data_IF_137152601818
#
_entry.id   IF_137152601818
#
_cell.length_a   1.000
_cell.length_b   1.000
_cell.length_c   1.000
_cell.angle_alpha   90.00
_cell.angle_beta   90.00
_cell.angle_gamma   90.00
#
_symmetry.space_group_name_H-M   'P 1'
#
loop_
_entity.id
_entity.type
_entity.pdbx_description
1 polymer ?
#
# COMPACT_ATOMS: atom_id res chain seq x y z
N UNK A 1 24.92 -9.58 -7.99
CA UNK A 1 24.43 -8.87 -9.39
C UNK A 1 24.76 -7.83 -9.71
N UNK A 2 25.22 -7.32 -11.04
CA UNK A 2 25.88 -6.65 -11.70
C UNK A 2 24.49 -5.20 -11.88
N UNK A 3 25.23 -3.94 -11.18
CA UNK A 3 24.39 -2.88 -10.71
C UNK A 3 23.29 -2.32 -11.82
N UNK A 4 24.22 -2.40 -13.22
CA UNK A 4 23.47 -1.96 -14.38
C UNK A 4 22.20 -2.84 -14.87
N UNK A 5 22.08 -3.83 -14.29
CA UNK A 5 21.27 -4.99 -14.46
C UNK A 5 20.27 -4.83 -13.19
N UNK A 6 20.49 -4.67 -11.95
CA UNK A 6 19.98 -3.89 -10.93
C UNK A 6 19.30 -2.69 -11.09
N UNK A 7 19.40 -1.99 -11.99
CA UNK A 7 19.22 -0.39 -12.35
C UNK A 7 18.10 -0.62 -13.10
N UNK A 8 18.41 -1.12 -14.29
CA UNK A 8 17.34 -1.59 -15.10
C UNK A 8 16.30 -2.54 -15.05
N UNK A 9 16.16 -3.49 -14.00
CA UNK A 9 15.16 -4.17 -13.14
C UNK A 9 14.72 -3.43 -12.53
N UNK A 10 14.57 -2.15 -11.74
CA UNK A 10 14.21 -1.19 -11.10
C UNK A 10 13.02 -0.70 -12.15
N UNK A 11 14.30 0.49 -12.60
CA UNK A 11 13.41 1.13 -14.00
C UNK A 11 12.22 0.52 -14.88
N UNK A 12 12.29 -1.11 -14.61
CA UNK A 12 10.93 -1.76 -15.53
C UNK A 12 10.10 -1.90 -14.42
N UNK A 13 10.10 -2.48 -13.07
CA UNK A 13 9.03 -2.21 -12.14
C UNK A 13 8.43 -0.69 -11.79
N UNK A 14 9.36 0.28 -11.60
CA UNK A 14 8.55 1.52 -11.24
C UNK A 14 7.71 2.32 -12.74
N UNK A 15 8.05 1.33 -14.40
CA UNK A 15 7.04 1.89 -15.25
C UNK A 15 6.12 1.10 -15.10
N UNK A 16 5.81 0.31 -14.03
CA UNK A 16 5.16 -1.23 -14.02
C UNK A 16 4.09 -0.15 -12.63
N UNK A 17 4.95 0.41 -11.67
CA UNK A 17 4.23 1.00 -10.44
C UNK A 17 3.80 2.38 -11.13
N UNK A 18 4.11 2.77 -12.19
CA UNK A 18 3.59 4.49 -12.28
C UNK A 18 3.30 4.42 -13.87
N UNK A 19 2.25 3.76 -14.79
CA UNK A 19 2.28 3.81 -15.78
C UNK A 19 1.86 5.29 -16.36
N UNK A 20 1.54 6.27 -17.32
CA UNK A 20 0.51 7.13 -17.94
C UNK A 20 -0.39 6.49 -17.65
N UNK A 21 -1.45 7.44 -16.55
CA UNK A 21 -2.94 7.33 -16.10
C UNK A 21 -3.55 7.94 -17.17
N UNK A 22 -4.97 7.14 -17.73
CA UNK A 22 -6.01 7.56 -18.23
C UNK A 22 -6.42 9.37 -17.97
N UNK A 23 -6.60 9.74 -18.93
CA UNK A 23 -6.34 11.26 -19.05
C UNK A 23 -8.21 11.74 -18.49
N UNK A 24 -8.98 11.26 -18.52
CA UNK A 24 -10.06 11.20 -18.06
C UNK A 24 -10.58 11.12 -16.32
N UNK A 25 -9.56 10.48 -15.72
CA UNK A 25 -10.01 10.32 -14.44
C UNK A 25 -10.24 11.90 -13.72
N UNK A 26 -11.12 11.85 -12.74
CA UNK A 26 -11.80 13.02 -12.28
C UNK A 26 -11.30 13.48 -10.90
N UNK A 27 -10.57 14.30 -10.39
CA UNK A 27 -9.70 15.02 -9.38
C UNK A 27 -10.93 14.72 -8.15
N UNK A 28 -10.61 13.92 -6.99
CA UNK A 28 -11.78 14.00 -5.85
C UNK A 28 -11.46 14.91 -4.80
N UNK A 29 -12.21 15.63 -4.25
CA UNK A 29 -11.85 16.57 -3.19
C UNK A 29 -12.57 16.43 -1.79
N UNK A 30 -11.96 16.65 -0.60
CA UNK A 30 -12.73 16.24 0.69
C UNK A 30 -12.03 17.50 1.30
N UNK A 31 -12.78 18.57 1.84
CA UNK A 31 -12.56 20.09 3.09
C UNK A 31 -12.16 20.75 1.85
N UNK A 32 -11.94 20.89 0.23
CA UNK A 32 -11.06 21.85 -0.50
C UNK A 32 -9.95 20.87 -0.62
N UNK A 33 -9.77 19.87 -0.72
CA UNK A 33 -8.69 19.07 -0.58
C UNK A 33 -8.07 17.99 -1.17
N UNK A 34 -7.59 17.88 -2.25
CA UNK A 34 -7.55 16.88 -3.59
C UNK A 34 -6.60 15.77 -2.63
N UNK A 35 -7.64 14.57 -2.22
CA UNK A 35 -7.01 12.80 -1.56
C UNK A 35 -7.41 11.97 -2.84
N UNK A 36 -7.41 11.84 -4.00
CA UNK A 36 -7.62 10.76 -5.10
C UNK A 36 -8.22 11.39 -6.37
N UNK A 37 -8.54 10.37 -7.43
CA UNK A 37 -8.56 10.53 -8.35
C UNK A 37 -9.51 9.47 -9.00
N UNK A 38 -11.07 9.49 -9.12
CA UNK A 38 -12.08 8.55 -9.76
C UNK A 38 -12.47 8.63 -10.76
N UNK A 39 -12.64 7.33 -11.12
CA UNK A 39 -12.64 6.87 -12.43
C UNK A 39 -14.48 7.79 -12.49
N UNK A 40 -14.89 9.03 -14.02
CA UNK A 40 -15.69 9.39 -13.96
C UNK A 40 -17.36 8.89 -13.95
N UNK A 41 -17.15 7.07 -14.13
CA UNK A 41 -18.27 6.72 -13.45
C UNK A 41 -18.73 6.44 -12.17
N UNK A 42 -17.57 6.55 -11.77
CA UNK A 42 -17.76 6.42 -10.26
C UNK A 42 -17.73 7.94 -9.63
N UNK A 43 -17.41 8.91 -10.07
CA UNK A 43 -17.96 10.29 -9.54
C UNK A 43 -19.51 10.48 -9.90
N UNK A 44 -19.75 10.45 -11.11
CA UNK A 44 -21.08 10.57 -11.67
C UNK A 44 -21.83 9.73 -10.45
N UNK A 45 -21.74 7.88 -10.31
CA UNK A 45 -22.93 7.27 -9.45
C UNK A 45 -22.97 7.75 -8.06
N UNK A 46 -22.08 8.05 -7.51
CA UNK A 46 -22.06 8.69 -6.14
C UNK A 46 -22.69 9.94 -6.31
N UNK A 47 -22.44 10.95 -6.99
CA UNK A 47 -22.98 12.48 -7.05
C UNK A 47 -24.40 12.48 -7.38
N UNK A 48 -25.12 11.48 -7.90
CA UNK A 48 -25.85 11.35 -7.84
C UNK A 48 -27.16 10.25 -7.18
N UNK A 49 -26.48 9.85 -5.88
CA UNK A 49 -26.78 8.91 -5.31
C UNK A 49 -26.82 9.44 -3.90
N UNK A 50 -25.53 10.09 -3.18
CA UNK A 50 -25.38 10.49 -2.15
C UNK A 50 -25.54 11.72 -1.82
N UNK A 51 -26.37 12.12 -1.03
CA UNK A 51 -26.20 13.94 -0.83
C UNK A 51 -25.18 14.09 -0.04
N UNK A 52 -24.88 15.42 -0.17
CA UNK A 52 -23.38 15.64 -0.02
C UNK A 52 -22.13 15.78 -0.84
N UNK A 53 -22.36 14.67 -2.24
CA UNK A 53 -21.26 14.65 -3.49
C UNK A 53 -21.59 15.88 -4.51
N UNK A 54 -20.95 16.00 -5.49
CA UNK A 54 -20.87 16.90 -6.30
C UNK A 54 -20.19 16.71 -7.20
N UNK A 55 -20.73 16.74 -8.61
CA UNK A 55 -19.93 16.86 -9.77
C UNK A 55 -19.98 17.75 -10.69
N UNK A 56 -18.39 18.68 -10.57
CA UNK A 56 -19.35 20.31 -10.93
C UNK A 56 -17.68 20.47 -11.82
N UNK A 57 -17.77 20.42 -12.99
CA UNK A 57 -16.97 21.54 -13.95
C UNK A 57 -15.51 20.56 -14.19
N UNK A 58 -16.15 19.13 -13.70
CA UNK A 58 -15.06 18.03 -14.05
C UNK A 58 -13.86 17.87 -12.39
N UNK A 59 -14.49 18.19 -11.71
CA UNK A 59 -14.08 18.15 -10.54
C UNK A 59 -15.19 17.24 -9.50
N UNK A 60 -14.82 16.11 -8.80
CA UNK A 60 -15.69 15.73 -8.03
C UNK A 60 -15.74 15.93 -6.50
N UNK A 61 -16.38 15.94 -5.48
CA UNK A 61 -16.18 16.86 -4.52
C UNK A 61 -16.98 16.56 -3.53
N UNK A 62 -16.83 16.43 -2.02
CA UNK A 62 -17.21 16.14 -1.11
C UNK A 62 -18.30 17.50 -0.94
N UNK A 63 -19.69 17.86 -0.50
CA UNK A 63 -19.80 19.07 -0.39
C UNK A 63 -19.98 19.29 1.29
N UNK A 64 -18.94 19.39 1.74
CA UNK A 64 -18.74 19.33 2.98
C UNK A 64 -18.91 20.39 3.62
N UNK A 65 -19.26 21.72 3.71
CA UNK A 65 -19.53 23.11 4.33
C UNK A 65 -17.96 22.99 5.49
N UNK A 66 -18.95 23.15 6.79
CA UNK A 66 -18.34 22.50 8.00
C UNK A 66 -18.15 21.37 8.84
N UNK A 67 -18.49 20.44 8.17
CA UNK A 67 -18.28 19.11 8.49
C UNK A 67 -17.44 18.85 9.07
N UNK A 68 -17.42 18.41 10.42
CA UNK A 68 -16.29 17.45 11.07
C UNK A 68 -15.85 16.26 10.60
N UNK A 69 -15.00 15.60 10.96
CA UNK A 69 -14.51 14.40 10.09
C UNK A 69 -15.66 13.07 10.35
N UNK A 70 -15.81 12.94 11.38
CA UNK A 70 -16.73 11.99 11.80
C UNK A 70 -18.63 12.36 11.03
N UNK A 71 -18.77 13.34 10.41
CA UNK A 71 -19.90 13.38 9.48
C UNK A 71 -19.31 13.01 8.09
N UNK A 72 -18.08 13.57 7.69
CA UNK A 72 -17.31 13.14 6.27
C UNK A 72 -17.11 11.85 6.19
N UNK A 73 -16.82 11.10 7.43
CA UNK A 73 -16.95 9.37 7.42
C UNK A 73 -18.23 8.76 7.14
N UNK A 74 -18.89 9.60 7.90
CA UNK A 74 -20.44 8.89 7.91
C UNK A 74 -20.54 8.91 6.25
N UNK A 75 -20.21 10.14 5.43
CA UNK A 75 -20.90 10.29 4.27
C UNK A 75 -20.23 9.28 3.38
N UNK A 76 -18.72 9.24 3.77
CA UNK A 76 -18.24 8.28 2.81
C UNK A 76 -18.37 6.98 2.52
N UNK A 77 -19.09 6.43 4.10
CA UNK A 77 -19.24 5.18 4.29
C UNK A 77 -20.41 4.92 3.61
N UNK A 78 -21.80 5.76 3.62
CA UNK A 78 -22.57 6.04 2.72
C UNK A 78 -22.66 5.55 1.30
N UNK A 79 -21.39 6.19 0.83
CA UNK A 79 -20.93 6.33 -0.75
C UNK A 79 -20.54 4.67 -1.02
N UNK A 80 -19.72 4.52 -0.30
CA UNK A 80 -19.18 3.22 -0.11
C UNK A 80 -20.01 2.23 0.10
N UNK A 81 -21.36 2.31 0.66
CA UNK A 81 -21.99 1.19 0.69
C UNK A 81 -22.54 1.12 -0.73
N UNK A 82 -23.07 2.20 -1.31
CA UNK A 82 -23.97 2.18 -2.71
C UNK A 82 -23.33 1.96 -3.44
N UNK A 83 -21.94 2.07 -3.46
CA UNK A 83 -20.88 1.47 -4.61
C UNK A 83 -21.25 -0.30 -4.57
N UNK A 84 -20.96 -0.96 -3.23
CA UNK A 84 -20.75 -1.92 -2.88
C UNK A 84 -22.55 -2.81 -3.20
N UNK A 85 -23.62 -1.72 -2.73
CA UNK A 85 -25.18 -2.61 -3.45
C UNK A 85 -25.13 -2.89 -4.87
N UNK A 86 -23.94 -1.70 -5.72
CA UNK A 86 -24.18 -1.48 -6.80
C UNK A 86 -23.49 -2.98 -8.15
N UNK A 87 -22.46 -3.63 -6.43
CA UNK A 87 -21.11 -4.53 -7.07
C UNK A 87 -19.94 -3.55 -8.10
N UNK A 88 -20.25 -2.13 -7.81
CA UNK A 88 -19.08 -1.68 -7.90
C UNK A 88 -17.74 -1.52 -6.99
N UNK A 89 -18.03 -1.93 -5.83
CA UNK A 89 -16.69 -2.37 -4.99
C UNK A 89 -17.29 -3.99 -4.63
N UNK A 90 -16.11 -4.43 -4.26
CA UNK A 90 -16.13 -5.96 -3.66
C UNK A 90 -15.17 -6.14 -2.72
N UNK A 91 -14.85 -6.94 -1.99
CA UNK A 91 -13.77 -7.43 -1.24
C UNK A 91 -13.76 -6.79 0.20
N UNK A 92 -14.64 -6.35 0.67
CA UNK A 92 -15.12 -5.87 1.79
C UNK A 92 -14.29 -5.91 3.21
N UNK A 93 -13.83 -5.29 3.92
CA UNK A 93 -12.72 -5.62 5.17
C UNK A 93 -13.26 -5.54 6.16
N UNK A 94 -14.41 -4.25 6.38
CA UNK A 94 -14.77 -3.93 7.65
C UNK A 94 -13.50 -3.17 8.30
N UNK A 95 -12.52 -2.77 7.45
CA UNK A 95 -10.82 -1.91 7.60
C UNK A 95 -11.52 -0.68 7.13
N UNK A 96 -10.76 0.40 8.24
CA UNK A 96 -11.10 2.01 7.80
C UNK A 96 -9.60 2.57 7.77
N UNK A 97 -9.56 3.11 6.52
CA UNK A 97 -8.04 3.49 6.20
C UNK A 97 -8.46 5.14 6.30
N UNK A 98 -7.49 6.02 6.54
CA UNK A 98 -7.63 7.49 7.03
C UNK A 98 -7.40 8.34 5.37
N UNK A 99 -8.33 9.28 4.77
CA UNK A 99 -8.16 9.77 4.06
C UNK A 99 -7.93 11.35 3.83
N UNK A 100 -7.08 11.10 3.37
CA UNK A 100 -5.51 13.13 3.32
C UNK A 100 -4.65 12.71 4.97
N UNK A 101 -3.68 13.47 4.56
CA UNK A 101 -2.84 13.65 5.16
C UNK A 101 -2.75 15.30 5.75
N UNK A 102 -2.74 15.90 6.95
CA UNK A 102 -3.50 15.56 7.83
C UNK A 102 -4.84 14.68 7.58
N UNK A 103 -5.09 13.83 8.73
CA UNK A 103 -6.51 12.72 8.71
C UNK A 103 -7.82 13.88 7.99
N UNK A 104 -8.62 13.82 7.11
CA UNK A 104 -9.88 14.71 6.85
C UNK A 104 -11.18 13.58 7.02
N UNK A 105 -10.95 12.53 6.55
CA UNK A 105 -12.29 11.60 7.11
C UNK A 105 -11.49 10.06 7.26
N UNK A 106 -12.55 8.90 7.11
CA UNK A 106 -11.85 8.01 7.02
C UNK A 106 -12.63 7.19 5.95
N UNK A 107 -12.16 5.96 5.55
CA UNK A 107 -13.32 5.35 4.82
C UNK A 107 -13.11 3.95 4.54
N UNK A 108 -13.74 3.09 4.27
CA UNK A 108 -13.59 1.76 4.44
C UNK A 108 -12.47 1.12 3.19
N UNK A 109 -11.68 0.00 3.38
CA UNK A 109 -9.86 -0.19 2.46
C UNK A 109 -10.93 -0.37 1.05
N UNK A 110 -11.93 -1.39 0.77
CA UNK A 110 -12.19 -1.74 -0.13
C UNK A 110 -13.03 -0.48 -1.06
N UNK A 111 -13.24 0.57 -0.78
CA UNK A 111 -13.66 1.42 -1.57
C UNK A 111 -12.16 2.39 -1.62
N UNK A 112 -11.50 2.39 -1.19
CA UNK A 112 -10.22 3.30 -1.70
C UNK A 112 -9.86 3.25 -3.36
N UNK A 113 -9.85 1.96 -4.19
CA UNK A 113 -9.43 2.32 -5.14
C UNK A 113 -10.06 3.21 -6.36
N UNK A 114 -11.66 2.61 -5.59
CA UNK A 114 -12.77 3.47 -6.55
C UNK A 114 -12.65 4.92 -6.85
N UNK A 115 -12.17 5.64 -5.65
CA UNK A 115 -12.20 6.94 -5.13
C UNK A 115 -10.76 7.27 -5.73
N UNK A 116 -9.69 6.46 -6.13
CA UNK A 116 -8.42 7.05 -5.92
C UNK A 116 -7.90 7.44 -5.21
N UNK A 117 -8.09 7.11 -4.00
CA UNK A 117 -7.67 7.46 -2.45
C UNK A 117 -6.20 7.03 -2.64
N UNK A 118 -4.99 7.90 -1.64
CA UNK A 118 -3.81 7.73 -1.66
C UNK A 118 -3.88 7.34 -0.41
N UNK A 119 -3.57 5.54 -0.37
CA UNK A 119 -3.69 4.82 1.08
C UNK A 119 -2.03 4.54 1.56
N UNK A 120 -1.67 4.27 2.83
CA UNK A 120 -0.29 3.59 3.03
C UNK A 120 -0.11 2.53 3.70
N UNK A 121 0.85 1.69 3.03
CA UNK A 121 1.30 0.58 3.79
C UNK A 121 2.93 0.53 4.38
N UNK A 122 3.18 -0.66 5.18
CA UNK A 122 4.22 -0.90 5.41
C UNK A 122 5.06 -2.09 5.30
N UNK A 123 5.86 -2.00 4.78
CA UNK A 123 6.59 -3.62 4.62
C UNK A 123 7.76 -3.76 5.18
N UNK A 124 8.06 -5.06 5.26
CA UNK A 124 8.95 -5.54 6.13
C UNK A 124 10.58 -6.94 5.06
N UNK A 125 11.12 -6.56 5.10
CA UNK A 125 12.35 -7.39 4.13
C UNK A 125 13.01 -7.96 5.77
N UNK A 126 12.42 -8.83 5.65
CA UNK A 126 13.62 -9.64 6.73
C UNK A 126 14.68 -10.68 6.68
N UNK A 127 15.62 -10.48 7.01
CA UNK A 127 16.77 -10.75 6.58
C UNK A 127 17.62 -12.40 7.79
N UNK A 128 17.57 -13.28 7.36
CA UNK A 128 17.91 -14.37 8.01
C UNK A 128 19.68 -14.21 8.10
N UNK A 129 20.08 -13.62 7.05
CA UNK A 129 21.54 -13.20 7.46
C UNK A 129 21.82 -12.49 6.31
N UNK A 130 23.27 -11.94 5.85
CA UNK A 130 23.39 -10.73 4.87
C UNK A 130 22.87 -10.98 3.34
N UNK A 131 22.78 -12.15 3.05
CA UNK A 131 22.29 -12.83 0.96
C UNK A 131 21.01 -13.57 1.29
N UNK A 132 20.41 -13.98 2.49
CA UNK A 132 18.86 -14.91 2.78
C UNK A 132 18.23 -13.68 3.06
N UNK A 133 17.13 -13.89 2.56
CA UNK A 133 15.48 -12.98 3.01
C UNK A 133 14.51 -14.19 3.42
N UNK A 134 13.99 -13.89 4.59
CA UNK A 134 12.62 -14.76 4.86
C UNK A 134 11.62 -13.70 3.82
N UNK A 135 10.84 -14.82 3.17
CA UNK A 135 9.96 -14.45 2.32
C UNK A 135 8.14 -15.39 2.67
N UNK A 136 7.35 -14.62 2.38
CA UNK A 136 5.93 -15.34 2.37
C UNK A 136 5.23 -15.53 1.45
N UNK A 137 4.61 -16.82 1.23
CA UNK A 137 3.97 -16.77 -0.07
C UNK A 137 2.64 -16.55 0.26
N UNK A 138 1.67 -15.59 -0.52
CA UNK A 138 0.51 -15.08 -0.31
C UNK A 138 -0.61 -16.66 -0.53
N UNK A 139 -1.62 -17.13 0.11
CA UNK A 139 -2.66 -17.84 -0.02
C UNK A 139 -2.93 -17.84 -0.99
N UNK A 140 -3.58 -19.06 -1.55
CA UNK A 140 -3.94 -19.29 -2.75
C UNK A 140 -5.88 -18.38 -2.79
N UNK A 141 -6.57 -18.60 -1.60
CA UNK A 141 -7.58 -17.70 -1.41
C UNK A 141 -7.76 -16.45 -1.76
N UNK A 142 -6.31 -15.16 -1.62
CA UNK A 142 -6.19 -13.87 -1.25
C UNK A 142 -6.69 -13.47 -2.75
N UNK A 143 -7.90 -11.91 -2.77
CA UNK A 143 -7.98 -11.80 -3.87
C UNK A 143 -7.61 -11.02 -5.17
N UNK A 144 -6.27 -10.45 -4.63
CA UNK A 144 -5.10 -9.79 -5.12
C UNK A 144 -3.68 -11.01 -5.13
N UNK A 145 -3.33 -10.80 -6.06
CA UNK A 145 -1.86 -11.51 -6.32
C UNK A 145 -1.70 -13.49 -5.69
N UNK A 146 -2.85 -14.23 -5.40
CA UNK A 146 -2.90 -15.48 -4.94
C UNK A 146 -1.77 -16.03 -5.40
N UNK A 147 -1.06 -16.80 -4.46
CA UNK A 147 0.33 -17.45 -4.85
C UNK A 147 1.56 -17.34 -5.10
N UNK A 148 1.48 -15.77 -5.01
CA UNK A 148 2.93 -15.11 -5.32
C UNK A 148 3.64 -15.02 -4.04
N UNK A 149 4.95 -14.69 -3.92
CA UNK A 149 5.50 -14.61 -3.12
C UNK A 149 5.54 -13.10 -2.50
N UNK A 150 5.89 -12.48 -1.67
CA UNK A 150 5.55 -11.24 -0.97
C UNK A 150 6.73 -11.03 0.08
N UNK A 151 7.22 -10.09 0.63
CA UNK A 151 7.39 -9.89 1.82
C UNK A 151 7.34 -10.31 3.23
N UNK A 152 8.10 -10.73 3.94
CA UNK A 152 7.45 -11.54 5.22
C UNK A 152 6.28 -10.29 5.96
N UNK A 153 6.68 -9.38 6.29
CA UNK A 153 5.43 -8.85 6.48
C UNK A 153 5.20 -7.56 5.44
N UNK A 154 3.45 -7.35 5.38
CA UNK A 154 2.98 -5.95 4.18
C UNK A 154 1.45 -6.38 4.31
N UNK A 155 0.88 -4.82 4.82
CA UNK A 155 -0.32 -4.39 5.06
C UNK A 155 -0.03 -2.97 5.33
N UNK A 156 -1.45 -2.83 5.47
CA UNK A 156 -2.16 -1.28 5.00
C UNK A 156 -2.01 -0.55 6.82
N UNK A 157 -1.68 0.59 6.76
CA UNK A 157 -2.01 1.53 7.77
C UNK A 157 -3.64 1.65 7.68
N UNK A 158 -4.07 1.28 9.02
CA UNK A 158 -5.59 1.70 9.32
C UNK A 158 -5.73 2.83 9.99
N UNK A 159 -6.73 3.43 9.81
CA UNK A 159 -7.13 4.72 10.08
C UNK A 159 -6.72 4.62 12.14
N UNK A 160 -5.90 5.79 12.30
CA UNK A 160 -5.58 6.02 13.55
C UNK A 160 -4.59 5.48 14.03
N UNK A 161 -3.89 4.37 13.25
CA UNK A 161 -2.50 3.96 13.58
C UNK A 161 -1.30 4.71 12.70
N UNK A 162 0.27 4.27 13.44
CA UNK A 162 0.81 4.92 13.62
C UNK A 162 1.41 3.84 12.32
N UNK A 163 2.51 4.47 11.73
CA UNK A 163 3.65 3.53 10.77
C UNK A 163 4.21 2.17 11.65
N UNK A 164 4.52 2.42 12.52
CA UNK A 164 5.20 1.24 13.79
C UNK A 164 3.65 0.69 14.22
N UNK A 165 2.72 1.05 14.36
CA UNK A 165 1.60 0.22 14.79
C UNK A 165 1.41 -0.83 14.30
N UNK A 166 1.14 -0.25 12.61
CA UNK A 166 0.69 -1.12 11.81
C UNK A 166 1.67 -1.99 11.51
N UNK A 167 2.89 -1.85 11.47
CA UNK A 167 4.24 -2.74 11.34
C UNK A 167 4.24 -3.87 11.89
N UNK A 168 3.88 -3.25 13.60
CA UNK A 168 3.71 -4.20 14.26
C UNK A 168 2.62 -5.34 14.42
N UNK A 169 1.37 -5.05 14.33
CA UNK A 169 0.61 -5.35 14.04
C UNK A 169 0.34 -6.45 13.06
N UNK A 170 0.95 -6.12 11.97
CA UNK A 170 0.70 -7.16 10.08
C UNK A 170 1.99 -8.45 10.92
N UNK A 171 3.21 -7.67 11.45
CA UNK A 171 4.37 -8.60 11.78
C UNK A 171 3.64 -9.46 12.75
N UNK A 172 2.87 -9.20 13.44
CA UNK A 172 2.06 -10.42 14.17
C UNK A 172 1.40 -11.16 14.28
N UNK A 173 0.54 -10.60 12.57
CA UNK A 173 -0.45 -11.55 12.16
C UNK A 173 0.07 -12.26 11.12
N UNK A 174 0.69 -11.72 10.46
CA UNK A 174 0.97 -12.55 9.09
C UNK A 174 2.55 -13.56 9.97
N UNK A 175 3.18 -13.16 10.92
CA UNK A 175 4.47 -14.11 10.82
C UNK A 175 4.52 -14.52 13.00
N UNK A 176 3.52 -14.08 13.32
CA UNK A 176 3.80 -14.13 15.03
C UNK A 176 5.19 -13.56 15.03
N UNK A 177 5.85 -12.41 14.40
CA UNK A 177 6.68 -11.41 14.90
C UNK A 177 6.35 -10.60 15.73
N UNK A 178 6.97 -10.55 17.07
CA UNK A 178 6.97 -9.65 18.12
C UNK A 178 8.02 -8.37 17.58
N UNK A 179 7.74 -7.33 17.36
CA UNK A 179 8.00 -6.65 16.54
C UNK A 179 9.22 -5.56 17.49
N UNK A 180 9.50 -5.97 18.88
CA UNK A 180 10.46 -5.36 20.19
C UNK A 180 11.41 -6.15 20.08
N UNK A 181 11.03 -7.61 19.47
CA UNK A 181 12.57 -8.29 19.47
C UNK A 181 13.53 -8.28 18.30
N UNK A 182 13.26 -7.49 17.67
CA UNK A 182 13.62 -7.15 16.62
C UNK A 182 14.30 -6.08 16.30
N UNK A 183 15.75 -5.14 15.76
CA UNK A 183 15.79 -4.39 15.50
C UNK A 183 15.32 -3.91 13.91
N UNK A 184 14.23 -2.67 13.97
CA UNK A 184 14.00 -2.42 12.73
C UNK A 184 14.57 -1.16 11.85
N UNK A 185 15.24 -1.21 11.23
CA UNK A 185 15.89 -0.19 10.02
C UNK A 185 15.06 0.60 8.95
N UNK A 186 14.49 1.32 9.35
CA UNK A 186 13.80 2.35 8.29
C UNK A 186 14.45 2.68 6.47
N UNK A 187 13.85 2.29 5.95
CA UNK A 187 14.26 2.03 4.10
C UNK A 187 13.69 3.37 3.66
N UNK A 188 13.94 3.44 2.38
CA UNK A 188 13.15 4.81 1.91
C UNK A 188 11.59 4.62 1.34
N UNK A 189 11.04 5.45 1.39
CA UNK A 189 9.48 5.01 0.52
C UNK A 189 9.43 5.43 -0.75
N UNK A 190 7.90 4.53 -1.27
CA UNK A 190 7.75 5.09 -2.55
C UNK A 190 6.37 5.09 -3.02
N UNK A 191 5.71 6.06 -4.42
CA UNK A 191 4.33 6.02 -4.36
C UNK A 191 4.28 5.23 -5.25
N UNK A 192 3.21 4.08 -5.37
CA UNK A 192 2.40 3.39 -6.60
C UNK A 192 1.19 4.05 -6.85
N UNK A 193 1.22 4.25 -8.42
CA UNK A 193 0.13 4.95 -9.13
C UNK A 193 -0.20 4.21 -10.44
N UNK A 194 -1.59 3.44 -10.28
CA UNK A 194 -1.23 2.84 -11.66
C UNK A 194 -3.31 2.47 -11.71
N UNK A 195 -3.73 2.59 -12.80
CA UNK A 195 -5.03 2.03 -13.16
C UNK A 195 -4.85 0.33 -12.77
N UNK A 196 -6.17 0.25 -12.20
CA UNK A 196 -6.72 -1.51 -11.86
C UNK A 196 -8.25 -1.36 -12.20
N UNK A 197 -8.93 -3.05 -12.42
CA UNK A 197 -9.91 -2.92 -12.45
C UNK A 197 -10.96 -1.79 -11.46
N UNK A 198 -10.49 -2.29 -10.71
CA UNK A 198 -10.99 -1.61 -9.32
C UNK A 198 -11.32 0.15 -9.09
N UNK A 199 -10.33 0.55 -10.38
CA UNK A 199 -10.09 2.20 -10.13
C UNK A 199 -8.90 2.56 -10.16
N UNK A 200 -8.03 3.41 -9.39
CA UNK A 200 -6.72 4.03 -9.43
C UNK A 200 -6.13 3.22 -8.12
N UNK A 201 -5.50 2.12 -8.23
CA UNK A 201 -4.53 2.04 -6.84
C UNK A 201 -3.16 3.25 -7.13
N UNK A 202 -3.40 4.13 -5.83
CA UNK A 202 -2.78 5.35 -4.86
C UNK A 202 -2.02 4.17 -3.80
N UNK A 203 -0.57 4.32 -3.50
CA UNK A 203 -0.52 4.13 -2.22
C UNK A 203 1.03 4.29 -2.00
N UNK A 204 1.58 4.66 -0.93
CA UNK A 204 2.76 5.03 -0.27
C UNK A 204 3.07 3.81 0.26
N UNK A 205 4.21 3.19 0.14
CA UNK A 205 4.79 2.05 0.54
C UNK A 205 5.99 2.91 1.69
N UNK A 206 5.88 2.17 2.34
CA UNK A 206 7.41 2.37 3.69
C UNK A 206 7.66 1.21 3.73
N UNK A 207 9.03 1.36 3.70
CA UNK A 207 10.28 0.14 3.34
C UNK A 207 10.83 -0.31 5.17
N UNK A 208 10.73 -1.36 5.52
CA UNK A 208 11.57 -1.76 6.78
C UNK A 208 12.57 -2.50 6.49
N UNK A 209 13.21 -3.25 6.73
CA UNK A 209 14.65 -4.05 6.87
C UNK A 209 14.99 -4.58 8.76
N UNK A 210 14.53 -5.83 8.84
CA UNK A 210 14.89 -6.30 10.09
C UNK A 210 15.56 -7.64 9.88
N UNK A 211 16.88 -7.67 10.64
CA UNK A 211 17.49 -8.92 11.23
C UNK A 211 16.82 -10.11 11.53
N UNK A 212 16.62 -11.10 11.19
CA UNK A 212 15.58 -12.45 12.25
C UNK A 212 16.57 -13.13 12.85
N UNK A 213 16.44 -13.26 14.03
CA UNK A 213 17.47 -14.24 15.15
C UNK A 213 16.97 -15.46 14.44
N UNK A 214 17.94 -17.15 14.63
CA UNK A 214 16.97 -18.08 14.00
C UNK A 214 16.79 -18.49 15.27
N UNK A 215 16.57 -18.14 16.48
CA UNK A 215 15.97 -18.58 17.38
C UNK A 215 14.34 -18.45 17.37
N UNK A 216 14.43 -17.04 17.09
CA UNK A 216 13.21 -17.20 16.15
C UNK A 216 12.15 -18.23 15.52
N UNK A 217 10.84 -18.32 16.25
CA UNK A 217 10.00 -19.15 15.02
C UNK A 217 8.92 -18.46 14.40
N UNK A 218 8.52 -18.32 13.16
CA UNK A 218 7.93 -17.58 12.39
C UNK A 218 7.11 -18.69 12.15
N UNK A 219 5.58 -18.35 12.53
CA UNK A 219 4.28 -18.93 12.06
C UNK A 219 3.17 -17.56 11.71
N UNK A 220 2.13 -17.67 10.88
CA UNK A 220 1.54 -17.16 10.19
C UNK A 220 0.55 -17.45 11.35
N UNK A 221 -0.37 -15.98 12.00
CA UNK A 221 -1.44 -16.53 12.45
C UNK A 221 -2.84 -16.00 11.84
N UNK A 222 -3.05 -15.64 10.73
CA UNK A 222 -3.99 -15.24 10.30
C UNK A 222 -4.83 -16.08 9.12
N UNK A 223 -3.80 -16.79 8.47
CA UNK A 223 -4.09 -17.60 6.93
C UNK A 223 -4.16 -17.41 6.12
N UNK A 224 -3.16 -15.96 6.18
CA UNK A 224 -3.33 -15.02 4.94
C UNK A 224 -1.68 -15.23 3.93
N UNK A 225 -1.53 -16.42 4.67
CA UNK A 225 -0.27 -16.59 4.39
C UNK A 225 -0.37 -18.30 4.17
N UNK A 226 0.23 -18.96 3.22
CA UNK A 226 0.34 -20.16 2.77
C UNK A 226 1.74 -21.30 3.73
N UNK A 227 2.75 -20.31 3.09
CA UNK A 227 4.17 -20.75 3.55
C UNK A 227 5.07 -19.34 3.42
N UNK A 228 6.26 -19.81 4.76
CA UNK A 228 7.33 -18.55 4.75
C UNK A 228 8.58 -19.52 4.50
N UNK A 229 9.41 -19.04 3.83
CA UNK A 229 10.90 -19.91 2.99
C UNK A 229 11.90 -18.65 2.99
N UNK A 230 12.84 -19.40 3.20
CA UNK A 230 13.94 -18.62 3.21
C UNK A 230 14.96 -19.08 1.69
N UNK A 231 15.03 -17.77 1.65
CA UNK A 231 15.46 -17.20 -0.11
C UNK A 231 17.08 -16.81 -0.41
N UNK A 232 17.93 -17.27 -0.60
CA UNK A 232 19.06 -16.16 -1.41
C UNK A 232 18.88 -14.92 -2.08
N UNK A 233 19.45 -14.10 -1.78
CA UNK A 233 19.18 -12.62 -2.96
C UNK A 233 19.21 -13.26 -4.28
N UNK A 234 19.79 -14.12 -4.29
CA UNK A 234 20.09 -14.75 -6.06
C UNK A 234 18.60 -14.84 -6.48
N UNK A 235 18.29 -15.70 -5.68
CA UNK A 235 16.85 -16.59 -5.74
C UNK A 235 15.76 -15.82 -6.17
N UNK A 236 15.71 -14.51 -5.32
CA UNK A 236 14.67 -13.77 -5.14
C UNK A 236 14.62 -12.45 -6.22
N UNK A 237 16.21 -12.90 -6.76
CA UNK A 237 16.35 -11.26 -7.93
C UNK A 237 15.97 -12.28 -8.96
N UNK A 238 15.68 -13.85 -9.37
CA UNK A 238 15.32 -14.28 -10.33
C UNK A 238 13.88 -14.28 -10.26
N UNK A 239 13.51 -14.85 -9.14
CA UNK A 239 11.93 -14.52 -8.96
C UNK A 239 11.22 -13.78 -9.19
N UNK A 240 11.94 -12.01 -8.99
CA UNK A 240 11.30 -11.16 -9.38
C UNK A 240 11.47 -10.81 -10.68
N UNK A 241 12.49 -11.14 -11.81
CA UNK A 241 12.71 -11.26 -13.22
C UNK A 241 11.24 -11.93 -13.95
N UNK A 242 10.72 -13.04 -12.73
CA UNK A 242 10.16 -14.25 -13.43
C UNK A 242 8.52 -13.62 -13.50
N UNK A 243 8.63 -12.73 -12.48
CA UNK A 243 7.43 -12.38 -11.94
C UNK A 243 6.70 -13.36 -10.79
N UNK A 244 7.34 -14.06 -10.41
CA UNK A 244 6.62 -14.40 -9.12
C UNK A 244 6.88 -13.94 -7.83
N UNK A 245 7.32 -12.74 -7.37
CA UNK A 245 6.76 -11.91 -6.72
C UNK A 245 5.64 -10.54 -6.93
N UNK A 246 4.99 -10.15 -5.86
CA UNK A 246 4.26 -8.97 -6.12
C UNK A 246 5.02 -7.97 -6.45
N UNK A 247 4.51 -6.79 -7.18
CA UNK A 247 5.18 -6.04 -7.83
C UNK A 247 5.47 -5.26 -6.31
N UNK A 248 4.49 -4.60 -5.42
CA UNK A 248 5.48 -3.88 -4.13
C UNK A 248 6.11 -4.84 -3.12
N UNK A 249 6.27 -5.97 -2.90
CA UNK A 249 7.38 -6.75 -3.14
C UNK A 249 8.72 -7.24 -3.55
N UNK A 250 8.79 -6.64 -5.20
CA UNK A 250 9.66 -6.62 -5.67
C UNK A 250 10.27 -5.28 -5.71
N UNK A 251 10.05 -4.08 -5.34
CA UNK A 251 9.70 -2.61 -5.56
C UNK A 251 10.69 -2.92 -3.61
N UNK A 252 10.64 -3.16 -2.96
CA UNK A 252 10.80 -2.99 -1.62
C UNK A 252 11.74 -3.99 -1.26
N UNK A 253 11.98 -5.16 -1.74
CA UNK A 253 13.28 -5.73 -2.04
C UNK A 253 14.27 -5.23 -2.79
N UNK A 254 13.89 -4.30 -3.67
CA UNK A 254 15.10 -4.19 -4.60
C UNK A 254 15.43 -2.22 -3.65
N UNK A 255 14.36 -1.86 -3.04
CA UNK A 255 14.85 -0.45 -2.27
C UNK A 255 15.89 -0.70 -1.19
N UNK A 256 15.86 -2.06 -0.36
CA UNK A 256 16.47 -2.63 0.33
C UNK A 256 17.88 -3.37 -0.05
N UNK A 257 18.33 -4.11 -1.37
CA UNK A 257 18.97 -4.66 -1.71
C UNK A 257 20.23 -3.25 -2.25
N UNK A 258 19.81 -2.33 -2.56
CA UNK A 258 20.28 -1.06 -3.74
C UNK A 258 20.52 -0.14 -2.58
N UNK A 259 19.99 0.40 -1.69
CA UNK A 259 20.29 0.76 -0.33
C UNK A 259 21.75 0.34 0.41
N UNK A 260 21.39 -0.86 0.56
CA UNK A 260 22.60 -2.10 1.66
C UNK A 260 23.49 -1.76 0.30
N UNK A 261 23.53 -1.69 -0.82
CA UNK A 261 24.83 -2.16 -1.86
C UNK A 261 25.28 -0.74 -2.15
N UNK A 262 25.09 0.32 -1.24
CA UNK A 262 25.39 1.79 -1.67
C UNK A 262 25.26 2.63 -3.10
N UNK A 263 24.09 1.88 -3.62
CA UNK A 263 23.28 2.40 -4.82
C UNK A 263 22.35 3.35 -4.44
N UNK A 264 22.92 4.72 -4.54
CA UNK A 264 22.09 5.87 -3.88
C UNK A 264 21.65 7.13 -5.11
N UNK A 265 22.38 6.84 -6.49
CA UNK A 265 21.69 6.98 -7.46
C UNK A 265 20.47 6.59 -8.67
N UNK A 266 19.48 6.07 -7.62
CA UNK A 266 17.95 5.62 -8.09
C UNK A 266 17.09 7.25 -8.49
N UNK A 267 16.83 6.35 -9.90
CA UNK A 267 15.54 7.41 -10.18
C UNK A 267 15.07 8.22 -8.74
N UNK A 268 14.07 9.47 -8.81
CA UNK A 268 13.34 9.92 -7.98
C UNK A 268 12.20 9.01 -7.94
N UNK A 269 12.37 8.16 -7.78
CA UNK A 269 10.88 7.08 -7.39
C UNK A 269 11.08 6.90 -6.05
N UNK A 270 12.19 6.63 -5.48
CA UNK A 270 12.22 6.42 -3.50
C UNK A 270 12.49 7.78 -3.11
N UNK A 271 11.89 8.14 -1.94
CA UNK A 271 12.17 9.42 -0.99
C UNK A 271 11.95 9.15 0.37
N UNK A 272 13.34 9.62 1.10
CA UNK A 272 12.63 9.74 2.37
C UNK A 272 11.43 10.80 2.60
N UNK A 273 10.61 9.49 3.20
CA UNK A 273 9.30 10.30 4.12
C UNK A 273 9.39 10.98 5.30
N UNK A 274 9.59 11.65 4.93
CA UNK A 274 9.33 13.14 6.23
C UNK A 274 8.37 12.99 7.25
N UNK A 275 8.17 12.20 7.68
CA UNK A 275 7.13 12.44 9.20
C UNK A 275 7.05 14.29 9.75
N UNK A 276 7.07 14.77 9.33
CA UNK A 276 6.91 16.49 9.21
C UNK A 276 5.44 16.49 9.96
N UNK A 277 4.49 15.66 10.07
CA UNK A 277 2.92 15.71 10.31
C UNK A 277 2.53 14.90 10.89
N UNK A 278 3.54 13.89 11.24
CA UNK A 278 2.39 13.17 12.29
C UNK A 278 3.37 12.95 13.50
N UNK A 279 2.55 13.93 14.48
CA UNK A 279 2.45 13.17 15.84
C UNK A 279 4.21 13.25 16.70
N UNK A 280 4.88 14.39 17.12
CA UNK A 280 4.99 14.70 18.52
C UNK A 280 3.42 14.63 18.95
N UNK A 281 3.63 13.39 19.87
CA UNK A 281 3.02 12.96 21.26
C UNK A 281 3.56 11.70 21.51
#
# INVERSE_FOLDING_TARGET
MDEVRLRRLVERLQARARPPLPTELVPFHVAGTHVGDAQPAIARFVAERVAGFVLNHGVFAMHDGSLDIEARTSLLAEAATELRSAGLVTGWRDEQLSVGNPPLANIERAACRAFGITTEAVHLNAYADRETLIVARRAAHKQFDPGLWDNLVGGMVAAGESLRQALAREALEEAGLQLDRVEVQRGRSFQMRRPVPEGLQSEIIHVYDAAIPDALTLKNQDGEVDAIDRRTLAEIIAAIQNGELTLESALVTLESVTRRAGIDDLPAFYFDYETSSIHAI
#
